data_IF_111026929082
#
_entry.id   IF_111026929082
#
_cell.length_a   1.000
_cell.length_b   1.000
_cell.length_c   1.000
_cell.angle_alpha   90.00
_cell.angle_beta   90.00
_cell.angle_gamma   90.00
#
_symmetry.space_group_name_H-M   'P 1'
#
loop_
_entity.id
_entity.type
_entity.pdbx_description
1 polymer ?
#
# COMPACT_ATOMS: atom_id res chain seq x y z
N UNK A 1 -14.43 8.07 -14.51
CA UNK A 1 -15.42 7.43 -14.31
C UNK A 1 -15.30 6.09 -14.51
N UNK A 2 -16.61 5.85 -13.70
CA UNK A 2 -16.48 4.17 -13.25
C UNK A 2 -16.43 3.12 -14.60
N UNK A 3 -17.17 3.73 -15.54
CA UNK A 3 -17.25 2.62 -16.73
C UNK A 3 -16.00 2.64 -17.17
N UNK A 4 -15.03 3.38 -17.14
CA UNK A 4 -13.55 2.79 -17.71
C UNK A 4 -12.83 1.90 -16.74
N UNK A 5 -13.25 2.01 -15.54
CA UNK A 5 -12.81 0.75 -14.48
C UNK A 5 -13.19 -0.36 -15.09
N UNK A 6 -14.21 -0.46 -15.07
CA UNK A 6 -15.03 -1.47 -15.34
C UNK A 6 -14.66 -2.16 -16.85
N UNK A 7 -14.77 -0.94 -18.26
CA UNK A 7 -13.31 -1.55 -19.18
C UNK A 7 -12.14 -2.11 -18.85
N UNK A 8 -11.29 -1.20 -17.69
CA UNK A 8 -9.88 -1.49 -18.24
C UNK A 8 -9.94 -3.33 -16.97
N UNK A 9 -10.83 -3.39 -16.00
CA UNK A 9 -11.20 -4.99 -15.14
C UNK A 9 -11.93 -6.13 -16.67
N UNK A 10 -12.78 -5.86 -17.24
CA UNK A 10 -12.70 -6.68 -18.38
C UNK A 10 -12.17 -6.90 -19.19
N UNK A 11 -11.26 -6.05 -19.86
CA UNK A 11 -10.20 -6.10 -20.79
C UNK A 11 -9.09 -7.09 -19.85
N UNK A 12 -8.75 -7.01 -18.73
CA UNK A 12 -7.68 -7.77 -17.61
C UNK A 12 -7.72 -9.11 -17.55
N UNK A 13 -9.48 -9.32 -17.54
CA UNK A 13 -10.18 -10.67 -17.50
C UNK A 13 -10.43 -11.35 -18.35
N UNK A 14 -10.07 -10.67 -19.73
CA UNK A 14 -10.60 -11.29 -21.48
C UNK A 14 -8.80 -11.83 -21.20
N UNK A 15 -7.76 -11.17 -21.59
CA UNK A 15 -6.55 -11.16 -21.82
C UNK A 15 -5.70 -11.84 -21.04
N UNK A 16 -6.29 -12.28 -19.89
CA UNK A 16 -5.67 -12.80 -18.68
C UNK A 16 -4.06 -12.25 -17.82
N UNK A 17 -4.39 -10.62 -18.27
CA UNK A 17 -3.52 -10.04 -17.47
C UNK A 17 -2.99 -10.35 -16.15
N UNK A 18 -1.75 -9.78 -15.81
CA UNK A 18 -1.15 -9.95 -14.19
C UNK A 18 -1.02 -9.07 -13.78
N UNK A 19 -1.63 -7.81 -14.09
CA UNK A 19 -1.60 -6.30 -13.65
C UNK A 19 -2.95 -5.64 -13.70
N UNK A 20 -3.44 -5.03 -12.75
CA UNK A 20 -4.82 -4.05 -13.20
C UNK A 20 -4.19 -2.67 -12.69
N UNK A 21 -4.40 -1.42 -13.98
CA UNK A 21 -4.25 0.19 -14.05
C UNK A 21 -5.47 0.66 -13.52
N UNK A 22 -5.59 1.11 -12.30
CA UNK A 22 -7.46 1.83 -12.38
C UNK A 22 -6.59 2.94 -11.89
N UNK A 23 -5.69 3.66 -11.82
CA UNK A 23 -5.26 5.20 -11.49
C UNK A 23 -6.44 5.85 -13.07
N UNK A 24 -6.37 7.16 -12.00
CA UNK A 24 -7.38 8.47 -12.54
C UNK A 24 -8.19 8.36 -12.71
N UNK A 25 -9.22 7.57 -12.05
CA UNK A 25 -10.25 7.42 -12.71
C UNK A 25 -11.27 8.13 -11.91
N UNK A 26 -11.10 9.15 -10.69
CA UNK A 26 -12.34 9.98 -9.65
C UNK A 26 -12.99 8.76 -8.82
N UNK A 27 -12.50 7.33 -8.77
CA UNK A 27 -12.75 6.29 -8.20
C UNK A 27 -13.31 7.17 -6.45
N UNK A 28 -14.09 6.70 -6.25
CA UNK A 28 -14.73 7.01 -4.39
C UNK A 28 -14.18 5.75 -3.68
N UNK A 29 -14.89 4.33 -4.48
CA UNK A 29 -14.81 3.12 -3.97
C UNK A 29 -13.69 2.02 -5.14
N UNK A 30 -13.26 1.15 -4.64
CA UNK A 30 -12.84 -0.04 -5.44
C UNK A 30 -13.79 -0.76 -5.84
N UNK A 31 -14.01 -0.35 -6.93
CA UNK A 31 -15.20 -1.76 -8.18
C UNK A 31 -15.52 -2.99 -7.50
N UNK A 32 -16.41 -3.57 -7.21
CA UNK A 32 -16.58 -4.90 -6.77
C UNK A 32 -15.88 -6.12 -7.76
N UNK A 33 -16.39 -5.40 -8.67
CA UNK A 33 -15.80 -6.35 -10.26
C UNK A 33 -14.57 -6.68 -10.16
N UNK A 34 -13.51 -5.84 -9.20
CA UNK A 34 -11.54 -6.16 -9.19
C UNK A 34 -12.41 -7.84 -8.91
N UNK A 35 -12.90 -8.13 -8.18
CA UNK A 35 -12.86 -9.66 -7.73
C UNK A 35 -13.04 -10.78 -8.76
N UNK A 36 -13.74 -10.29 -10.37
CA UNK A 36 -13.68 -11.15 -11.12
C UNK A 36 -12.03 -11.62 -11.64
N UNK A 37 -11.26 -10.73 -11.20
CA UNK A 37 -9.60 -10.63 -11.73
C UNK A 37 -9.08 -11.18 -10.54
N UNK A 38 -8.81 -12.16 -9.54
CA UNK A 38 -8.63 -12.24 -8.30
C UNK A 38 -6.81 -12.81 -8.41
N UNK A 39 -6.35 -12.92 -9.30
CA UNK A 39 -5.49 -13.64 -9.77
C UNK A 39 -4.22 -12.85 -10.05
N UNK A 40 -4.49 -11.32 -10.02
CA UNK A 40 -4.02 -10.45 -10.62
C UNK A 40 -2.80 -10.01 -9.29
N UNK A 41 -0.98 -10.08 -9.48
CA UNK A 41 -0.10 -9.81 -8.87
C UNK A 41 0.10 -8.58 -8.59
N UNK A 42 0.02 -7.66 -9.45
CA UNK A 42 0.07 -6.20 -9.56
C UNK A 42 -1.41 -4.93 -10.31
N UNK A 43 -1.73 -4.07 -8.59
CA UNK A 43 -2.81 -3.50 -8.81
C UNK A 43 -2.44 -1.93 -8.36
N UNK A 44 -2.85 -1.56 -9.43
CA UNK A 44 -3.29 0.40 -9.27
C UNK A 44 -3.53 1.17 -9.01
N UNK A 45 -4.15 1.62 -7.87
CA UNK A 45 -5.42 2.41 -7.50
C UNK A 45 -5.21 4.27 -6.72
N UNK A 46 -3.84 4.33 -7.73
CA UNK A 46 -3.36 5.65 -7.55
C UNK A 46 -3.90 6.73 -8.30
N UNK A 47 -4.23 7.87 -7.27
CA UNK A 47 -4.86 9.07 -7.94
C UNK A 47 -6.20 9.07 -8.11
N UNK A 48 -6.77 8.22 -6.63
CA UNK A 48 -8.41 8.26 -6.76
C UNK A 48 -8.68 9.02 -5.37
N UNK A 49 -9.68 8.94 -5.63
CA UNK A 49 -10.83 9.33 -3.91
C UNK A 49 -11.06 8.51 -2.48
N UNK A 50 -10.33 6.96 -3.09
CA UNK A 50 -10.62 6.21 -2.17
C UNK A 50 -10.49 6.12 -0.96
N UNK A 51 -11.15 6.19 0.30
CA UNK A 51 -11.32 5.73 1.85
C UNK A 51 -11.07 4.22 2.02
N UNK A 52 -12.14 3.36 1.46
CA UNK A 52 -12.36 2.14 1.73
C UNK A 52 -11.44 1.30 0.94
N UNK A 53 -10.91 0.44 1.46
CA UNK A 53 -10.04 -0.46 0.54
C UNK A 53 -10.58 -2.19 1.65
N UNK A 54 -10.89 -2.17 1.68
CA UNK A 54 -11.95 -3.59 2.73
C UNK A 54 -11.66 -4.92 1.82
N UNK A 55 -12.43 -4.61 0.35
CA UNK A 55 -12.61 -5.28 -0.78
C UNK A 55 -11.20 -6.56 -1.00
N UNK A 56 -10.05 -5.81 -0.97
CA UNK A 56 -8.50 -5.77 -1.30
C UNK A 56 -8.79 -6.78 -0.56
N UNK A 57 -9.47 -7.55 0.33
CA UNK A 57 -8.93 -8.54 1.45
C UNK A 57 -9.01 -10.26 0.65
N UNK A 58 -9.96 -9.79 -0.20
CA UNK A 58 -9.95 -11.38 -1.35
C UNK A 58 -9.67 -11.05 -2.41
N UNK A 59 -8.07 -10.57 -2.25
CA UNK A 59 -7.23 -10.37 -3.35
C UNK A 59 -5.82 -11.33 -3.04
N UNK A 60 -5.52 -12.13 -2.59
CA UNK A 60 -4.29 -12.72 -1.94
C UNK A 60 -3.54 -12.78 -2.81
N UNK A 61 -3.66 -12.28 -4.23
CA UNK A 61 -1.93 -12.98 -5.21
C UNK A 61 -1.25 -11.50 -5.30
N UNK A 62 -2.05 -10.22 -5.03
CA UNK A 62 -1.43 -8.96 -4.96
C UNK A 62 0.14 -9.01 -4.22
N UNK A 63 1.33 -9.27 -5.26
CA UNK A 63 2.54 -8.60 -4.37
C UNK A 63 2.98 -7.20 -4.24
N UNK A 64 2.45 -6.67 -5.41
CA UNK A 64 2.42 -4.88 -5.93
C UNK A 64 1.09 -4.15 -5.66
N UNK A 65 1.38 -3.32 -4.48
CA UNK A 65 -0.02 -2.26 -4.24
C UNK A 65 0.31 -1.04 -4.20
N UNK A 66 -0.13 -0.18 -5.19
CA UNK A 66 -0.37 1.22 -5.55
C UNK A 66 -1.44 1.76 -5.72
N UNK A 67 -1.21 2.83 -4.32
CA UNK A 67 -2.57 3.38 -3.27
C UNK A 67 -2.05 5.04 -3.05
N UNK A 68 -1.09 5.51 -3.86
CA UNK A 68 -0.69 6.65 -3.94
C UNK A 68 -1.90 8.07 -4.19
N UNK A 69 -2.03 9.26 -3.44
CA UNK A 69 -2.52 9.76 -3.62
C UNK A 69 -3.97 9.56 -3.51
N UNK A 70 -4.91 9.26 -2.57
CA UNK A 70 -6.27 8.49 -2.08
C UNK A 70 -6.39 9.43 -0.68
N UNK A 71 -7.56 9.00 -0.16
CA UNK A 71 -8.43 9.37 1.23
C UNK A 71 -8.27 8.36 2.03
N UNK A 72 -7.26 7.16 2.15
CA UNK A 72 -6.81 6.08 3.37
C UNK A 72 -6.58 6.22 4.59
N UNK A 73 -7.38 6.15 5.24
CA UNK A 73 -7.09 6.31 6.70
C UNK A 73 -6.73 4.31 7.20
N UNK A 74 -7.64 3.68 6.80
CA UNK A 74 -7.04 2.43 7.70
C UNK A 74 -6.63 1.27 6.81
N UNK A 75 -5.60 0.90 6.89
CA UNK A 75 -5.06 -0.36 6.30
C UNK A 75 -4.51 -1.49 6.76
N UNK A 76 -5.56 -1.92 7.72
CA UNK A 76 -5.86 -3.38 8.32
C UNK A 76 -6.34 -4.46 7.56
N UNK A 77 -6.46 -4.33 5.93
CA UNK A 77 -6.66 -4.83 5.22
C UNK A 77 -5.57 -5.70 4.85
N UNK A 78 -4.19 -4.93 4.84
CA UNK A 78 -3.03 -5.56 4.13
C UNK A 78 -3.01 -6.57 5.05
N UNK A 79 -3.62 -6.61 6.17
CA UNK A 79 -3.06 -8.31 6.78
C UNK A 79 -3.45 -8.96 6.69
N UNK A 80 -4.83 -9.25 5.46
CA UNK A 80 -5.29 -10.63 4.88
C UNK A 80 -4.50 -10.53 3.61
N UNK A 81 -3.37 -10.03 3.08
CA UNK A 81 -2.52 -9.59 1.89
C UNK A 81 -1.15 -10.35 1.89
N UNK A 82 -0.88 -11.50 2.06
CA UNK A 82 0.36 -12.57 2.19
C UNK A 82 1.69 -12.18 1.62
N UNK A 83 1.08 -11.65 0.39
CA UNK A 83 2.14 -11.81 -0.65
C UNK A 83 2.45 -10.61 -1.06
N UNK A 84 2.21 -9.15 0.03
CA UNK A 84 2.55 -7.97 -0.55
C UNK A 84 4.36 -7.78 -0.43
N UNK A 85 4.55 -7.55 -1.55
CA UNK A 85 6.27 -7.15 -1.88
C UNK A 85 6.42 -5.37 -1.74
N UNK A 86 5.68 -5.27 -2.43
CA UNK A 86 5.98 -3.64 -2.73
C UNK A 86 4.72 -2.44 -2.46
N UNK A 87 4.94 -1.31 -1.40
CA UNK A 87 3.77 -1.08 -1.32
C UNK A 87 3.56 0.22 -0.99
N UNK A 88 2.49 1.21 -2.02
CA UNK A 88 3.11 3.07 -2.52
C UNK A 88 1.47 3.20 -1.79
N UNK A 89 1.64 3.71 -0.58
CA UNK A 89 0.53 4.66 0.11
C UNK A 89 0.84 6.20 0.55
N UNK A 90 1.62 6.50 -0.35
CA UNK A 90 2.11 8.07 -0.23
C UNK A 90 0.82 8.75 -0.52
N UNK A 91 1.02 10.36 0.58
CA UNK A 91 -0.59 11.22 0.36
C UNK A 91 -1.92 10.59 0.47
N UNK A 92 -1.89 9.88 1.45
CA UNK A 92 -3.09 9.76 2.03
C UNK A 92 -3.42 10.04 3.80
N UNK A 93 -3.87 9.42 4.45
CA UNK A 93 -4.33 9.82 5.61
C UNK A 93 -4.42 8.90 6.86
N UNK A 94 -3.25 8.08 6.62
CA UNK A 94 -2.75 6.96 7.76
C UNK A 94 -2.65 7.70 9.08
N UNK A 95 -2.58 6.83 10.04
CA UNK A 95 -2.29 6.95 11.14
C UNK A 95 -1.42 6.42 11.81
N UNK A 96 -2.13 5.12 11.58
CA UNK A 96 -1.67 3.75 12.19
C UNK A 96 -0.96 2.97 11.25
N UNK A 97 0.42 2.24 11.23
CA UNK A 97 1.07 1.09 10.71
C UNK A 97 1.53 0.06 11.41
N UNK A 98 0.56 -0.07 12.61
CA UNK A 98 0.78 -1.54 13.27
C UNK A 98 0.44 -2.54 12.64
N UNK A 99 -0.67 -2.32 11.65
CA UNK A 99 -1.39 -3.53 10.84
C UNK A 99 -0.66 -4.05 10.14
N UNK A 100 0.85 -3.79 9.49
CA UNK A 100 1.96 -4.21 8.49
C UNK A 100 2.74 -4.90 8.58
N UNK A 101 2.41 -5.22 10.21
CA UNK A 101 3.45 -6.25 11.35
C UNK A 101 3.39 -7.17 10.53
N UNK A 102 2.69 -8.36 9.84
CA UNK A 102 2.79 -9.60 9.49
C UNK A 102 3.15 -9.37 7.83
N UNK A 103 3.44 -8.23 7.34
CA UNK A 103 4.60 -8.43 5.89
C UNK A 103 5.81 -8.88 5.96
N UNK A 104 6.03 -9.38 6.69
CA UNK A 104 7.76 -10.26 6.72
C UNK A 104 8.20 -10.08 5.01
N UNK A 105 7.44 -10.59 3.98
CA UNK A 105 8.26 -10.24 2.81
C UNK A 105 8.37 -9.00 1.95
N UNK A 106 7.55 -7.85 2.98
CA UNK A 106 8.13 -6.49 2.04
C UNK A 106 9.62 -6.17 1.72
N UNK A 107 9.28 -5.87 0.96
CA UNK A 107 10.87 -5.18 -0.01
C UNK A 107 10.78 -3.61 0.26
N UNK A 108 9.70 -2.96 -0.05
CA UNK A 108 9.46 -1.14 -0.26
C UNK A 108 8.34 -1.06 0.35
N UNK A 109 7.97 -0.13 1.05
CA UNK A 109 7.00 0.49 1.64
C UNK A 109 7.16 2.26 1.44
N UNK A 110 6.33 2.49 1.27
CA UNK A 110 6.44 4.70 0.78
C UNK A 110 4.91 5.01 1.40
N UNK A 111 5.12 5.53 2.21
CA UNK A 111 4.34 5.89 3.38
C UNK A 111 4.72 7.91 3.37
N UNK A 112 5.61 8.68 2.65
CA UNK A 112 5.21 9.78 2.56
C UNK A 112 4.39 10.18 2.72
N UNK A 113 4.24 11.81 3.29
CA UNK A 113 2.98 12.55 2.93
C UNK A 113 1.83 11.95 3.85
N UNK A 114 1.86 11.26 5.04
CA UNK A 114 0.70 10.49 5.62
C UNK A 114 0.53 11.51 6.85
N UNK A 115 -0.30 10.71 8.45
CA UNK A 115 -0.40 11.44 9.40
C UNK A 115 0.55 10.55 10.68
N UNK A 116 1.32 9.77 10.18
CA UNK A 116 2.21 8.95 11.02
C UNK A 116 2.91 9.35 11.82
N UNK A 117 2.16 9.31 13.37
CA UNK A 117 3.26 9.97 14.89
C UNK A 117 3.81 8.79 15.16
N UNK A 118 3.78 7.68 15.42
CA UNK A 118 4.47 6.11 15.61
C UNK A 118 4.94 5.23 14.98
N UNK A 119 6.14 5.18 15.46
CA UNK A 119 6.61 4.17 14.04
C UNK A 119 6.64 2.78 15.28
N UNK A 120 6.17 1.85 14.60
CA UNK A 120 6.24 0.39 15.43
C UNK A 120 7.63 -0.33 15.39
N UNK A 121 7.48 -0.98 16.23
CA UNK A 121 9.13 -2.27 16.25
C UNK A 121 8.94 -3.11 14.65
N UNK A 122 10.45 -2.54 13.69
CA UNK A 122 10.42 -2.67 12.81
C UNK A 122 11.62 -3.83 12.67
N UNK A 123 12.10 -4.79 13.44
CA UNK A 123 12.57 -5.53 13.37
C UNK A 123 11.82 -7.22 12.70
N UNK A 124 10.95 -7.20 12.60
CA UNK A 124 10.35 -8.27 11.39
C UNK A 124 10.57 -8.53 9.89
N UNK A 125 11.12 -7.17 9.60
CA UNK A 125 11.12 -6.41 8.41
C UNK A 125 12.04 -7.01 7.46
N UNK A 126 12.71 -8.42 7.94
CA UNK A 126 13.68 -8.69 7.45
C UNK A 126 13.87 -8.70 5.98
N UNK A 127 13.66 -8.21 5.29
CA UNK A 127 13.72 -7.92 3.45
C UNK A 127 13.19 -7.01 3.01
N UNK A 128 13.02 -5.57 4.27
CA UNK A 128 12.53 -4.41 3.99
C UNK A 128 13.75 -3.80 3.64
N UNK A 129 14.11 -3.34 2.65
CA UNK A 129 15.33 -2.12 1.86
C UNK A 129 15.03 -0.89 1.65
N UNK A 130 13.44 -0.18 1.64
CA UNK A 130 13.54 0.80 1.35
C UNK A 130 11.83 1.09 2.40
N UNK A 131 12.12 2.31 3.05
CA UNK A 131 11.54 2.72 3.70
C UNK A 131 11.11 4.25 3.74
N UNK A 132 9.89 4.77 3.26
CA UNK A 132 9.92 6.20 3.19
C UNK A 132 8.57 6.66 4.18
N UNK A 133 9.00 7.72 5.19
CA UNK A 133 7.52 7.92 6.27
C UNK A 133 8.31 9.86 6.00
N UNK A 134 8.73 10.48 5.38
CA UNK A 134 8.84 11.33 4.93
C UNK A 134 7.54 12.50 4.75
N UNK A 135 7.57 13.68 5.48
CA UNK A 135 6.43 14.51 5.68
C UNK A 135 5.17 13.68 6.32
N UNK A 136 5.83 12.76 7.48
CA UNK A 136 4.72 12.42 8.57
C UNK A 136 4.67 13.34 9.75
N UNK A 137 3.51 12.82 11.06
CA UNK A 137 3.88 13.50 12.07
C UNK A 137 4.74 12.83 13.46
N UNK A 138 5.87 12.44 12.99
CA UNK A 138 6.48 11.61 13.87
C UNK A 138 7.36 12.10 14.58
N UNK A 139 6.81 11.90 15.87
CA UNK A 139 7.99 12.07 17.15
C UNK A 139 8.48 11.22 17.07
N UNK A 140 9.93 11.26 16.45
CA UNK A 140 11.01 9.91 16.29
C UNK A 140 12.34 10.61 17.43
N UNK A 141 12.50 9.85 18.45
CA UNK A 141 13.95 9.55 19.16
C UNK A 141 14.93 9.91 17.91
N UNK A 142 15.94 10.54 18.83
CA UNK A 142 17.11 10.78 17.69
C UNK A 142 17.31 9.72 16.44
N UNK A 143 17.84 10.76 15.78
CA UNK A 143 18.65 9.66 14.70
C UNK A 143 19.30 8.66 14.87
N UNK A 144 20.01 8.56 15.71
CA UNK A 144 21.03 7.46 16.30
C UNK A 144 20.52 6.53 16.53
N UNK A 145 19.26 6.67 17.78
CA UNK A 145 18.54 5.55 17.85
C UNK A 145 17.91 4.44 16.59
N UNK A 146 17.49 4.97 15.53
CA UNK A 146 17.19 4.60 14.63
C UNK A 146 17.60 3.32 13.55
N UNK A 147 19.19 4.11 13.56
CA UNK A 147 20.21 3.17 13.20
C UNK A 147 20.74 2.24 13.63
N UNK A 148 20.54 1.90 14.96
CA UNK A 148 20.84 0.51 15.43
C UNK A 148 19.98 -0.58 15.62
N UNK A 149 18.74 -0.72 14.48
CA UNK A 149 17.94 -1.27 14.13
C UNK A 149 17.86 -2.03 13.22
N UNK A 150 18.71 -1.28 12.34
CA UNK A 150 18.29 -1.91 10.60
C UNK A 150 19.68 -1.49 9.66
N UNK A 151 21.07 -1.80 9.93
CA UNK A 151 21.82 -1.10 9.15
C UNK A 151 21.94 -1.37 7.70
N UNK A 152 20.53 -1.95 7.23
CA UNK A 152 20.74 -1.79 5.68
C UNK A 152 19.29 -1.45 4.91
N UNK A 153 18.56 -0.62 5.97
CA UNK A 153 17.63 0.10 5.56
C UNK A 153 17.34 1.47 5.17
N UNK A 154 17.22 1.60 3.54
CA UNK A 154 17.32 3.15 3.56
C UNK A 154 15.92 3.73 4.38
N UNK A 155 15.97 4.64 5.24
CA UNK A 155 15.11 5.28 5.63
C UNK A 155 14.96 6.98 5.28
N UNK A 156 14.30 7.07 4.52
CA UNK A 156 13.90 8.90 4.68
C UNK A 156 12.95 9.20 5.78
N UNK A 157 13.38 10.11 6.42
CA UNK A 157 12.38 11.42 6.79
C UNK A 157 12.84 12.60 6.83
N UNK A 158 12.07 13.24 6.81
CA UNK A 158 12.33 14.71 6.27
C UNK A 158 10.97 15.55 6.75
#
# INVERSE_FOLDING_TARGET
MIEEALRRIEVTKKENLHYLDLRGLNLVEVPKEILEVPWIGALSLSNNKISDISILSQMPQVHKLALTNNLIEDISVLEAMPKLRFIFLANNQIKDITKIRGQSRLKKLVLCDNQISFLPDLSHFNLLAYLDLSNNALDLPHPKDMLAVLPSLKIYKQ
#
